data_IF_284813548084
#
_entry.id   IF_284813548084
#
_cell.length_a   1.000
_cell.length_b   1.000
_cell.length_c   1.000
_cell.angle_alpha   90.00
_cell.angle_beta   90.00
_cell.angle_gamma   90.00
#
_symmetry.space_group_name_H-M   'P 1'
#
loop_
_entity.id
_entity.type
_entity.pdbx_description
1 polymer ?
#
# COMPACT_ATOMS: atom_id res chain seq x y z
N UNK A 1 -7.13 15.55 -6.94
CA UNK A 1 -6.59 13.81 -6.69
C UNK A 1 -6.52 13.20 -8.10
N UNK A 2 -5.69 13.15 -8.55
CA UNK A 2 -5.51 12.45 -9.95
C UNK A 2 -6.52 11.92 -11.17
N UNK A 3 -7.10 11.27 -10.17
CA UNK A 3 -8.26 10.09 -10.51
C UNK A 3 -9.43 11.08 -11.35
N UNK A 4 -9.72 12.07 -10.41
CA UNK A 4 -10.97 13.35 -10.29
C UNK A 4 -10.81 13.82 -11.23
N UNK A 5 -9.12 14.57 -11.49
CA UNK A 5 -8.68 15.82 -12.18
C UNK A 5 -9.12 15.18 -13.92
N UNK A 6 -8.83 13.55 -14.07
CA UNK A 6 -8.81 12.98 -15.51
C UNK A 6 -10.34 12.83 -15.75
N UNK A 7 -11.36 13.00 -15.04
CA UNK A 7 -12.62 12.44 -14.71
C UNK A 7 -12.83 11.10 -14.67
N UNK A 8 -12.38 10.30 -13.99
CA UNK A 8 -12.54 9.08 -14.18
C UNK A 8 -13.44 8.47 -12.65
N UNK A 9 -14.39 7.41 -13.01
CA UNK A 9 -15.33 7.07 -12.27
C UNK A 9 -15.48 6.05 -11.21
N UNK A 10 -14.11 5.02 -12.04
CA UNK A 10 -13.82 4.16 -11.40
C UNK A 10 -12.38 3.76 -11.23
N UNK A 11 -11.98 3.27 -10.26
CA UNK A 11 -10.57 2.68 -10.08
C UNK A 11 -10.11 1.32 -9.71
N UNK A 12 -9.61 0.15 -10.42
CA UNK A 12 -9.70 -0.81 -9.90
C UNK A 12 -7.88 -0.88 -9.03
N UNK A 13 -7.98 -1.42 -7.90
CA UNK A 13 -7.18 -1.19 -7.11
C UNK A 13 -6.01 -2.97 -6.58
N UNK A 14 -5.45 -2.81 -7.47
CA UNK A 14 -4.11 -4.11 -7.81
C UNK A 14 -3.71 -4.30 -6.31
N UNK A 15 -3.28 -5.08 -5.59
CA UNK A 15 -2.10 -4.96 -4.34
C UNK A 15 -2.19 -6.02 -3.54
N UNK A 16 -1.58 -6.78 -3.33
CA UNK A 16 -1.33 -7.85 -2.35
C UNK A 16 -2.56 -7.73 -1.56
N UNK A 17 -3.17 -9.20 -1.43
CA UNK A 17 -4.76 -9.39 -0.34
C UNK A 17 -3.94 -8.36 0.55
N UNK A 18 -2.84 -8.96 1.69
CA UNK A 18 -2.59 -7.89 2.94
C UNK A 18 -2.39 -6.40 3.04
N UNK A 19 -2.22 -5.94 1.86
CA UNK A 19 -2.05 -4.52 1.39
C UNK A 19 -3.67 -3.70 1.19
N UNK A 20 -4.23 -4.53 1.12
CA UNK A 20 -5.42 -4.05 0.06
C UNK A 20 -6.35 -3.12 0.80
N UNK A 21 -6.87 -3.95 2.33
CA UNK A 21 -7.46 -3.24 2.97
C UNK A 21 -6.81 -1.74 3.73
N UNK A 22 -5.60 -1.85 3.63
CA UNK A 22 -4.78 -0.33 4.11
C UNK A 22 -4.85 0.47 2.57
N UNK A 23 -4.91 0.28 1.47
CA UNK A 23 -4.75 1.23 0.60
C UNK A 23 -6.44 1.53 0.26
N UNK A 24 -7.39 0.53 0.85
CA UNK A 24 -8.46 1.10 -0.01
C UNK A 24 -9.09 2.38 0.88
N UNK A 25 -8.39 1.76 2.59
CA UNK A 25 -9.06 3.45 3.25
C UNK A 25 -8.02 4.37 3.05
N UNK A 26 -6.90 4.23 2.43
CA UNK A 26 -6.25 5.45 2.16
C UNK A 26 -7.06 6.42 1.20
N UNK A 27 -6.90 5.20 0.29
CA UNK A 27 -7.68 5.56 -1.11
C UNK A 27 -9.27 6.31 -1.22
N UNK A 28 -10.05 5.68 -0.25
CA UNK A 28 -11.34 6.47 -0.33
C UNK A 28 -11.02 7.35 0.79
N UNK A 29 -10.54 7.88 1.77
CA UNK A 29 -9.77 9.23 2.42
C UNK A 29 -9.51 10.01 1.30
N UNK A 30 -8.86 9.89 0.31
CA UNK A 30 -8.92 10.73 -0.75
C UNK A 30 -9.26 10.87 -2.06
N UNK A 31 -9.95 9.87 -2.56
CA UNK A 31 -11.25 9.79 -3.51
C UNK A 31 -12.56 9.35 -3.21
N UNK A 32 -12.99 10.18 -1.98
CA UNK A 32 -14.22 9.54 -1.81
C UNK A 32 -15.71 9.03 -2.77
N UNK A 33 -15.50 10.05 -3.59
CA UNK A 33 -16.80 9.82 -4.94
C UNK A 33 -15.97 9.21 -5.94
N UNK A 34 -15.00 8.19 -5.95
CA UNK A 34 -14.69 7.65 -6.89
C UNK A 34 -14.85 6.40 -6.85
N UNK A 35 -15.28 5.25 -7.42
CA UNK A 35 -15.82 3.89 -7.52
C UNK A 35 -14.64 2.95 -6.94
N UNK A 36 -14.48 2.48 -5.74
CA UNK A 36 -13.01 2.14 -5.89
C UNK A 36 -13.27 0.23 -5.91
N UNK A 37 -12.72 -0.67 -6.87
CA UNK A 37 -12.96 -2.20 -6.98
C UNK A 37 -11.91 -2.71 -6.51
N UNK A 38 -11.99 -3.74 -5.88
CA UNK A 38 -11.05 -4.23 -4.98
C UNK A 38 -10.23 -5.69 -5.74
N UNK A 39 -8.96 -5.61 -6.41
CA UNK A 39 -8.18 -6.34 -6.70
C UNK A 39 -7.57 -7.28 -6.12
N UNK A 40 -7.33 -8.49 -4.93
CA UNK A 40 -6.29 -8.59 -4.35
C UNK A 40 -5.46 -9.65 -5.27
N UNK A 41 -4.02 -9.51 -5.45
CA UNK A 41 -3.06 -10.51 -6.12
C UNK A 41 -3.11 -11.31 -4.36
N UNK A 42 -3.48 -12.53 -4.83
CA UNK A 42 -3.16 -13.67 -3.30
C UNK A 42 -2.11 -13.86 -3.50
N UNK A 43 -1.17 -13.43 -2.35
CA UNK A 43 0.08 -14.05 -1.88
C UNK A 43 -0.07 -15.22 -1.25
N UNK A 44 1.36 -16.15 -0.99
CA UNK A 44 1.27 -17.35 -0.54
C UNK A 44 1.40 -16.60 0.74
N UNK A 45 0.67 -16.88 1.82
CA UNK A 45 0.47 -16.73 3.43
C UNK A 45 2.06 -16.69 4.10
N UNK A 46 2.68 -15.76 4.21
CA UNK A 46 4.22 -16.12 4.98
C UNK A 46 4.00 -17.00 6.22
N UNK A 47 3.12 -17.12 6.87
CA UNK A 47 3.25 -18.02 7.83
C UNK A 47 2.63 -19.66 7.77
N UNK A 48 3.10 -19.78 6.52
CA UNK A 48 3.07 -21.31 6.11
C UNK A 48 3.93 -21.74 6.72
N UNK A 49 5.62 -21.20 7.13
CA UNK A 49 6.64 -21.83 7.49
C UNK A 49 7.76 -20.70 8.24
N UNK A 50 8.10 -20.77 9.54
CA UNK A 50 8.56 -19.98 10.47
C UNK A 50 9.65 -19.44 9.55
N UNK A 51 10.84 -20.25 9.31
CA UNK A 51 11.86 -19.13 8.44
C UNK A 51 11.40 -18.31 7.06
N UNK A 52 10.30 -18.65 6.44
CA UNK A 52 9.82 -17.65 5.29
C UNK A 52 8.99 -16.44 6.17
N UNK A 53 8.51 -16.80 7.25
CA UNK A 53 7.91 -15.43 8.27
C UNK A 53 8.96 -14.62 8.65
N UNK A 54 10.16 -15.32 9.32
CA UNK A 54 11.01 -14.41 9.82
C UNK A 54 11.50 -13.62 8.88
N UNK A 55 11.93 -13.98 7.51
CA UNK A 55 12.72 -13.49 6.16
C UNK A 55 11.49 -12.64 6.17
N UNK A 56 10.38 -12.17 5.89
CA UNK A 56 9.71 -11.29 5.10
C UNK A 56 9.42 -10.39 6.32
N UNK A 57 9.35 -10.74 7.43
CA UNK A 57 9.43 -9.54 8.78
C UNK A 57 10.28 -8.73 8.71
N UNK A 58 11.92 -9.14 8.47
CA UNK A 58 12.67 -8.71 8.86
C UNK A 58 13.22 -7.88 7.06
N UNK A 59 12.52 -8.35 6.22
CA UNK A 59 12.70 -7.84 5.24
C UNK A 59 11.86 -6.25 5.01
N UNK A 60 10.54 -6.64 5.92
CA UNK A 60 9.36 -5.41 5.89
C UNK A 60 9.85 -4.54 6.97
N UNK A 61 11.05 -4.97 7.66
CA UNK A 61 11.13 -3.96 8.94
C UNK A 61 12.46 -2.92 8.33
N UNK A 62 13.35 -3.85 7.25
CA UNK A 62 14.36 -3.02 6.69
C UNK A 62 13.48 -2.01 5.67
N UNK A 63 12.47 -2.02 4.90
CA UNK A 63 11.86 -1.54 4.03
C UNK A 63 11.12 -0.52 4.79
N UNK A 64 10.64 -0.54 6.21
CA UNK A 64 10.08 0.29 6.81
C UNK A 64 11.28 1.33 7.56
N UNK A 65 12.07 0.46 7.64
CA UNK A 65 13.31 1.75 8.57
C UNK A 65 13.85 2.39 7.33
N UNK A 66 13.95 2.02 5.84
CA UNK A 66 14.90 2.72 5.15
C UNK A 66 13.26 3.79 4.65
N UNK A 67 12.51 3.68 4.46
CA UNK A 67 11.28 4.45 4.53
C UNK A 67 10.94 5.59 5.36
N UNK A 68 11.11 5.19 6.43
CA UNK A 68 11.43 5.87 7.85
C UNK A 68 12.09 7.03 7.88
N UNK A 69 13.64 6.65 7.29
CA UNK A 69 14.88 7.43 6.93
C UNK A 69 14.69 8.54 6.04
N UNK A 70 14.05 7.98 4.76
CA UNK A 70 13.78 8.81 3.17
C UNK A 70 13.04 10.14 3.81
N UNK A 71 11.83 9.87 4.78
CA UNK A 71 10.53 10.88 5.37
C UNK A 71 11.75 11.65 6.20
N UNK A 72 12.26 11.60 6.76
CA UNK A 72 13.43 12.13 8.39
C UNK A 72 14.34 12.99 7.17
N UNK A 73 14.99 12.76 6.08
CA UNK A 73 16.16 13.16 5.58
C UNK A 73 15.52 13.99 4.60
N UNK A 74 14.90 14.52 4.46
CA UNK A 74 13.44 15.81 3.17
C UNK A 74 14.37 16.60 3.97
N UNK A 75 15.27 17.80 4.56
CA UNK A 75 14.56 19.25 4.49
C UNK A 75 13.65 19.76 3.92
N UNK A 76 13.11 20.47 4.65
CA UNK A 76 11.47 21.28 4.02
C UNK A 76 12.47 21.86 3.00
N UNK A 77 11.94 21.52 1.77
CA UNK A 77 12.32 22.80 0.44
C UNK A 77 11.31 23.02 0.27
N UNK A 78 10.31 24.55 0.85
CA UNK A 78 8.90 25.02 0.12
C UNK A 78 8.22 25.21 1.49
#
# INVERSE_FOLDING_TARGET
AWVAEHGFDRVLIVTNDYHLPRSLLEMRAQMPDVELIAYPVVSPRPWTNAQSTRRWVLEYLKFTAVWTRHRFDEPEHI
#
